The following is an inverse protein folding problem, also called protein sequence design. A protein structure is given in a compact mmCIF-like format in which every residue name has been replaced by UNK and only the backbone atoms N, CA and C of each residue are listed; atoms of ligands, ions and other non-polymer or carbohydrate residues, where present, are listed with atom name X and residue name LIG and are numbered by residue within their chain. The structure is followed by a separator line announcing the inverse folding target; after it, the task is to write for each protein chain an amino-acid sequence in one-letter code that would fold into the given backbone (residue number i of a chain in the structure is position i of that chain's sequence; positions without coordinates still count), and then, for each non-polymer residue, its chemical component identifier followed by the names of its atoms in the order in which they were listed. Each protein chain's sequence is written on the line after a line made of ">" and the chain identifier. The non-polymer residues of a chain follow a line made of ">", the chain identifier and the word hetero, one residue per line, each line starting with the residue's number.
data_IF_456400763444
#
_entry.id   IF_456400763444
#
_cell.length_a   1.000
_cell.length_b   1.000
_cell.length_c   1.000
_cell.angle_alpha   90.00
_cell.angle_beta   90.00
_cell.angle_gamma   90.00
#
_symmetry.space_group_name_H-M   'P 1'
#
loop_
_entity.id
_entity.type
_entity.pdbx_description
1 polymer ?
#
# COMPACT_ATOMS: atom_id res chain seq x y z
N UNK A 1 -38.31 -28.55 13.79
CA UNK A 1 -38.24 -27.74 11.69
C UNK A 1 -37.67 -27.18 12.05
N UNK A 2 -36.29 -27.69 10.69
CA UNK A 2 -35.50 -26.77 10.10
C UNK A 2 -36.08 -25.65 9.40
N UNK A 3 -35.69 -24.27 9.64
CA UNK A 3 -36.24 -22.79 8.94
C UNK A 3 -34.74 -23.45 7.60
N UNK A 4 -35.70 -23.25 6.19
CA UNK A 4 -34.91 -23.38 5.08
C UNK A 4 -33.96 -22.60 5.14
N UNK A 5 -32.60 -22.34 5.30
CA UNK A 5 -31.75 -21.32 4.99
C UNK A 5 -31.43 -21.79 3.28
N UNK A 6 -31.93 -21.11 2.72
CA UNK A 6 -31.97 -21.19 0.95
C UNK A 6 -30.25 -21.12 1.01
N UNK A 7 -29.99 -22.60 0.82
CA UNK A 7 -27.78 -22.57 0.75
C UNK A 7 -27.48 -21.93 -0.56
N UNK A 8 -28.43 -21.79 -1.37
CA UNK A 8 -28.00 -21.20 -2.61
C UNK A 8 -27.90 -20.01 -2.50
N UNK A 9 -28.66 -19.23 -1.94
CA UNK A 9 -28.66 -17.57 -2.05
C UNK A 9 -27.04 -17.20 -0.76
N UNK A 10 -27.18 -17.81 0.09
CA UNK A 10 -25.91 -17.67 0.91
C UNK A 10 -24.91 -18.06 0.30
N UNK A 11 -24.43 -19.10 -0.28
CA UNK A 11 -23.43 -19.41 -1.27
C UNK A 11 -23.50 -18.05 -2.50
N UNK A 12 -23.80 -17.70 -3.18
CA UNK A 12 -24.13 -17.06 -4.24
C UNK A 12 -23.58 -15.21 -3.01
N UNK A 13 -23.80 -14.67 -1.88
CA UNK A 13 -23.88 -14.19 -1.15
C UNK A 13 -22.16 -14.35 -0.92
N UNK A 14 -21.71 -15.19 -0.07
CA UNK A 14 -20.18 -15.46 0.26
C UNK A 14 -19.29 -15.67 -1.12
N UNK A 15 -20.06 -15.91 -2.32
CA UNK A 15 -19.29 -15.51 -3.38
C UNK A 15 -18.91 -14.58 -3.93
N UNK A 16 -19.84 -13.75 -3.78
CA UNK A 16 -19.97 -12.15 -4.19
C UNK A 16 -18.91 -11.32 -3.30
N UNK A 17 -18.80 -11.86 -2.17
CA UNK A 17 -17.99 -11.53 -0.79
C UNK A 17 -16.67 -11.53 -0.98
N UNK A 18 -16.44 -12.66 -1.35
CA UNK A 18 -15.16 -12.93 -1.90
C UNK A 18 -14.79 -12.63 -2.78
N UNK A 19 -15.34 -12.14 -3.96
CA UNK A 19 -14.92 -11.63 -5.68
C UNK A 19 -14.80 -10.28 -4.91
N UNK A 20 -15.77 -9.31 -4.43
CA UNK A 20 -15.49 -8.48 -4.11
C UNK A 20 -14.29 -7.76 -3.44
N UNK A 21 -14.06 -8.73 -2.10
CA UNK A 21 -12.59 -8.72 -1.72
C UNK A 21 -11.28 -8.88 -2.16
N UNK A 22 -11.71 -9.98 -3.31
CA UNK A 22 -10.83 -9.97 -4.39
C UNK A 22 -10.11 -8.70 -5.18
N UNK A 23 -11.49 -8.24 -5.74
CA UNK A 23 -11.01 -6.96 -6.93
C UNK A 23 -10.76 -5.83 -6.01
N UNK A 24 -11.15 -5.65 -4.43
CA UNK A 24 -10.64 -4.89 -3.94
C UNK A 24 -8.88 -5.03 -4.01
N UNK A 25 -8.37 -5.81 -3.71
CA UNK A 25 -7.19 -6.54 -3.31
C UNK A 25 -6.20 -6.04 -4.75
N UNK A 26 -7.08 -7.02 -5.66
CA UNK A 26 -6.45 -6.73 -6.96
C UNK A 26 -5.92 -4.86 -7.55
N UNK A 27 -7.67 -4.47 -6.86
CA UNK A 27 -7.00 -2.50 -7.42
C UNK A 27 -6.06 -2.40 -6.97
N UNK A 28 -5.76 -2.54 -5.43
CA UNK A 28 -4.77 -1.64 -4.20
C UNK A 28 -3.58 -2.36 -5.05
N UNK A 29 -3.53 -3.39 -5.17
CA UNK A 29 -1.96 -3.82 -6.21
C UNK A 29 -1.76 -3.82 -7.10
N UNK A 30 -2.26 -3.50 -8.29
CA UNK A 30 -2.35 -2.99 -9.53
C UNK A 30 -2.48 -1.48 -9.86
N UNK A 31 -3.05 -0.64 -9.34
CA UNK A 31 -3.42 1.03 -9.56
C UNK A 31 -1.78 1.84 -8.56
N UNK A 32 -0.75 1.83 -9.61
CA UNK A 32 -0.09 2.90 -9.19
C UNK A 32 -0.53 4.40 -9.06
N UNK A 33 -1.72 4.40 -9.44
CA UNK A 33 -2.27 6.21 -9.47
C UNK A 33 -3.38 6.12 -8.67
N UNK A 34 -3.22 6.58 -7.72
CA UNK A 34 -4.68 7.14 -7.21
C UNK A 34 -5.27 8.58 -7.99
N UNK A 35 -5.75 8.62 -8.54
CA UNK A 35 -6.11 9.49 -9.40
C UNK A 35 -7.87 9.29 -8.61
N UNK A 36 -8.09 10.55 -7.51
CA UNK A 36 -9.84 10.66 -7.52
C UNK A 36 -10.47 10.81 -8.45
N UNK A 37 -11.14 9.85 -9.20
CA UNK A 37 -12.30 9.99 -10.14
C UNK A 37 -12.61 9.30 -10.40
N UNK A 38 -14.18 8.72 -9.70
CA UNK A 38 -15.33 8.86 -9.85
C UNK A 38 -15.84 8.67 -8.95
N UNK A 39 -17.20 10.01 -8.12
CA UNK A 39 -18.12 9.74 -7.44
C UNK A 39 -19.23 8.96 -7.77
N UNK A 40 -19.28 7.40 -7.58
CA UNK A 40 -20.07 6.47 -6.78
C UNK A 40 -19.62 5.63 -5.39
N UNK A 41 -20.59 5.96 -5.32
CA UNK A 41 -21.01 5.53 -3.63
C UNK A 41 -19.59 4.47 -3.15
N UNK A 42 -18.37 4.97 -2.91
CA UNK A 42 -17.22 4.15 -2.17
C UNK A 42 -17.62 3.38 -0.81
N UNK A 43 -17.37 2.16 -1.01
CA UNK A 43 -17.32 1.19 -0.18
C UNK A 43 -16.64 1.80 0.97
N UNK A 44 -16.92 1.58 2.68
CA UNK A 44 -16.83 1.97 3.80
C UNK A 44 -15.06 1.76 3.59
N UNK A 45 -14.59 0.83 3.55
CA UNK A 45 -13.51 0.04 3.06
C UNK A 45 -12.50 0.59 2.40
N UNK A 46 -13.42 0.98 1.03
CA UNK A 46 -12.52 1.74 -0.12
C UNK A 46 -12.34 3.33 0.51
N UNK A 47 -13.14 3.96 1.46
CA UNK A 47 -12.62 5.06 1.86
C UNK A 47 -11.82 5.19 2.97
N UNK A 48 -11.89 4.13 3.53
CA UNK A 48 -10.83 3.89 4.87
C UNK A 48 -9.48 3.44 4.13
N UNK A 49 -8.96 2.85 2.62
CA UNK A 49 -7.91 2.59 2.40
C UNK A 49 -7.54 3.81 1.70
N UNK A 50 -8.11 5.20 1.21
CA UNK A 50 -8.26 6.24 0.62
C UNK A 50 -7.56 7.41 1.38
N UNK A 51 -8.19 6.98 2.58
CA UNK A 51 -7.83 8.11 4.23
C UNK A 51 -6.31 7.56 4.12
N UNK A 52 -6.34 6.22 4.59
CA UNK A 52 -5.08 5.78 5.02
C UNK A 52 -3.53 5.96 4.51
N UNK A 53 -4.03 6.15 2.72
CA UNK A 53 -2.88 6.18 1.32
C UNK A 53 -2.46 7.89 1.40
N UNK A 54 -3.78 8.41 1.79
CA UNK A 54 -3.83 9.80 2.21
C UNK A 54 -3.24 10.21 3.28
N UNK A 55 -3.17 9.58 4.34
CA UNK A 55 -2.31 10.13 5.18
C UNK A 55 -0.69 9.97 5.29
N UNK A 56 -0.55 8.96 4.53
CA UNK A 56 1.09 8.49 4.48
C UNK A 56 1.68 9.10 3.30
N UNK A 57 1.22 9.80 2.11
CA UNK A 57 1.15 10.08 1.21
C UNK A 57 1.89 12.00 2.05
N UNK A 58 1.23 12.55 2.82
CA UNK A 58 1.18 13.49 3.18
C UNK A 58 2.57 13.68 4.45
N UNK A 59 2.57 12.51 5.37
CA UNK A 59 3.98 12.09 6.12
C UNK A 59 5.28 11.59 5.41
N UNK A 60 5.06 11.58 3.66
CA UNK A 60 6.02 10.41 3.38
C UNK A 60 7.37 10.89 3.37
N UNK A 61 7.25 12.32 3.54
CA UNK A 61 8.73 12.87 3.95
C UNK A 61 9.36 12.98 5.32
N UNK A 62 8.25 12.85 6.23
CA UNK A 62 8.83 12.97 7.89
C UNK A 62 9.45 11.94 8.51
N UNK A 63 10.27 12.01 9.48
CA UNK A 63 11.23 11.03 9.83
C UNK A 63 10.43 10.48 11.10
N UNK A 64 9.48 11.13 11.72
CA UNK A 64 8.65 10.57 12.98
C UNK A 64 7.67 9.78 12.86
N UNK A 65 7.42 9.69 11.53
CA UNK A 65 5.91 9.14 10.97
C UNK A 65 6.08 7.47 10.43
N UNK A 66 6.27 7.19 11.79
CA UNK A 66 5.80 5.45 12.11
C UNK A 66 4.56 5.01 12.32
N UNK A 67 4.47 3.68 12.59
CA UNK A 67 3.32 2.88 12.97
C UNK A 67 2.51 3.39 14.09
N UNK A 68 2.68 3.95 14.98
CA UNK A 68 1.82 4.58 15.89
C UNK A 68 1.29 5.74 15.58
N UNK A 69 2.22 7.06 14.99
CA UNK A 69 1.46 8.19 14.32
C UNK A 69 0.91 7.81 13.68
N UNK A 70 1.29 6.88 12.57
CA UNK A 70 -0.14 6.40 11.39
C UNK A 70 -1.40 5.81 12.03
N UNK A 71 -1.64 4.63 13.14
CA UNK A 71 -2.63 3.90 13.42
C UNK A 71 -3.67 5.46 14.19
N UNK A 72 -2.70 6.41 15.07
CA UNK A 72 -3.68 7.51 15.59
C UNK A 72 -3.88 8.30 14.74
N UNK A 73 -3.27 8.86 13.47
CA UNK A 73 -4.02 9.90 12.65
C UNK A 73 -5.40 9.21 11.43
N UNK A 74 -5.03 7.89 11.48
CA UNK A 74 -6.15 7.02 11.04
C UNK A 74 -7.18 7.06 12.04
N UNK A 75 -7.18 6.97 13.01
CA UNK A 75 -8.11 6.90 14.12
C UNK A 75 -8.65 5.77 14.65
N UNK A 76 -8.01 4.59 14.71
CA UNK A 76 -7.46 3.29 15.29
C UNK A 76 -6.30 2.88 16.23
N UNK A 77 -6.87 2.28 16.92
CA UNK A 77 -5.69 1.30 17.86
C UNK A 77 -4.65 0.67 16.99
N UNK A 78 -3.38 0.54 17.20
CA UNK A 78 -2.36 -0.48 16.55
C UNK A 78 -3.12 -2.08 15.70
N UNK A 79 -3.96 -2.73 17.20
CA UNK A 79 -4.33 -3.76 16.89
C UNK A 79 -5.44 -3.60 15.81
N UNK A 80 -6.09 -2.58 15.65
CA UNK A 80 -7.25 -2.62 15.24
C UNK A 80 -7.06 -2.60 13.39
N UNK A 81 -5.95 -1.44 13.70
CA UNK A 81 -5.38 -1.03 12.37
C UNK A 81 -4.69 -2.11 11.70
N UNK A 82 -3.88 -2.98 12.78
CA UNK A 82 -3.24 -4.00 11.92
C UNK A 82 -4.24 -4.94 11.19
N UNK A 83 -5.31 -5.32 11.78
CA UNK A 83 -6.45 -6.20 11.60
C UNK A 83 -6.88 -5.83 10.49
N UNK A 84 -7.47 -4.48 10.39
CA UNK A 84 -8.44 -4.09 9.68
C UNK A 84 -7.03 -3.82 7.59
N UNK A 85 -5.89 -3.74 7.87
CA UNK A 85 -5.04 -3.68 6.67
C UNK A 85 -4.82 -5.29 6.30
N UNK A 86 -4.52 -6.06 7.39
CA UNK A 86 -4.47 -7.61 6.82
C UNK A 86 -6.13 -7.99 6.17
N UNK A 87 -7.19 -7.83 6.95
CA UNK A 87 -8.50 -8.23 6.24
C UNK A 87 -8.58 -7.29 4.77
N UNK A 88 -8.00 -6.32 4.77
CA UNK A 88 -8.29 -5.51 3.26
C UNK A 88 -7.69 -5.59 2.03
N UNK A 89 -6.01 -5.66 2.83
CA UNK A 89 -4.75 -5.61 1.61
C UNK A 89 -3.63 -6.27 2.10
N UNK A 90 -3.85 -7.46 2.87
CA UNK A 90 -3.00 -8.61 3.07
C UNK A 90 -1.61 -7.89 3.52
N UNK A 91 -1.87 -6.36 4.18
CA UNK A 91 -0.44 -5.99 4.38
C UNK A 91 -0.55 -5.98 5.87
N UNK A 92 0.89 -5.71 6.75
CA UNK A 92 1.10 -5.17 8.31
C UNK A 92 1.16 -3.37 7.82
N UNK A 93 0.68 -2.82 9.04
CA UNK A 93 0.87 -1.42 9.12
C UNK A 93 2.38 -0.75 8.44
N UNK A 94 3.63 -1.44 8.86
CA UNK A 94 4.58 -1.07 8.39
C UNK A 94 4.91 -1.90 6.97
N UNK A 95 4.18 -2.68 6.51
CA UNK A 95 4.26 -2.85 5.12
C UNK A 95 3.74 -1.93 4.46
N UNK A 96 2.56 -1.63 4.57
CA UNK A 96 1.53 -0.61 4.06
C UNK A 96 2.63 0.96 3.47
N UNK A 97 3.13 0.85 4.87
CA UNK A 97 3.84 2.46 4.71
C UNK A 97 5.16 2.00 3.74
N UNK A 98 6.28 1.19 3.80
CA UNK A 98 7.07 0.78 2.86
C UNK A 98 6.55 0.53 1.55
N UNK A 99 5.50 0.17 1.22
CA UNK A 99 4.82 0.27 -0.10
C UNK A 99 4.72 1.06 -0.47
N UNK A 100 3.38 2.07 0.21
CA UNK A 100 3.89 3.69 -0.40
C UNK A 100 4.96 4.30 -0.27
N UNK A 101 6.01 4.46 0.14
CA UNK A 101 7.44 5.06 -0.20
C UNK A 101 8.02 4.58 -1.00
N UNK A 102 7.52 3.22 -1.25
CA UNK A 102 8.36 2.01 -3.22
C UNK A 102 7.96 2.97 -3.70
N UNK A 103 6.43 3.04 -4.09
CA UNK A 103 5.46 3.19 -5.17
C UNK A 103 5.88 5.08 -5.19
N UNK A 104 6.23 5.98 -4.11
CA UNK A 104 6.47 7.30 -4.37
C UNK A 104 8.00 7.99 -5.15
N UNK A 105 8.75 6.74 -4.52
CA UNK A 105 10.36 6.40 -5.26
C UNK A 105 9.94 5.83 -6.55
N UNK A 106 9.44 5.26 -7.23
CA UNK A 106 9.29 4.35 -8.02
C UNK A 106 8.64 5.74 -9.75
N UNK A 107 7.64 6.85 -8.82
CA UNK A 107 7.12 7.84 -9.77
C UNK A 107 8.94 8.78 -9.60
N UNK A 108 9.25 8.72 -8.46
CA UNK A 108 10.21 9.95 -8.37
C UNK A 108 11.63 9.45 -9.74
N UNK A 109 11.94 7.92 -10.00
CA UNK A 109 13.16 7.79 -10.41
C UNK A 109 12.34 7.71 -12.19
N UNK A 110 10.94 7.92 -12.54
CA UNK A 110 10.40 7.42 -13.79
C UNK A 110 10.55 9.16 -13.89
N UNK A 111 10.35 9.99 -13.30
CA UNK A 111 10.71 11.37 -13.63
C UNK A 111 12.29 11.77 -13.70
N UNK A 112 12.96 11.37 -12.91
CA UNK A 112 14.84 11.38 -13.31
C UNK A 112 14.99 12.83 -11.96
N UNK A 113 14.07 12.68 -10.95
CA UNK A 113 14.05 13.51 -9.70
C UNK A 113 15.28 13.65 -8.83
N UNK A 114 16.18 12.59 -8.95
CA UNK A 114 17.80 12.43 -8.55
C UNK A 114 18.02 10.77 -9.05
N UNK A 115 19.05 10.66 -7.92
CA UNK A 115 19.88 9.63 -7.77
C UNK A 115 19.18 8.57 -7.18
N UNK A 116 18.99 7.25 -7.39
CA UNK A 116 18.29 6.42 -6.20
C UNK A 116 19.16 6.43 -5.10
N UNK A 117 20.02 7.10 -4.30
CA UNK A 117 20.83 7.28 -3.19
C UNK A 117 19.50 8.25 -2.92
N UNK A 118 19.94 9.49 -3.73
CA UNK A 118 18.84 10.74 -2.98
C UNK A 118 17.32 10.37 -3.10
N UNK A 119 17.02 9.58 -3.88
CA UNK A 119 15.42 9.15 -3.62
C UNK A 119 14.94 8.54 -2.57
N UNK A 120 16.42 7.49 -2.32
CA UNK A 120 16.04 6.37 -0.88
C UNK A 120 15.65 7.25 0.43
N UNK A 121 16.52 8.31 0.64
CA UNK A 121 16.63 9.10 1.91
C UNK A 121 15.34 10.06 1.76
N UNK A 122 15.17 10.07 0.54
CA UNK A 122 13.73 11.13 0.20
C UNK A 122 12.58 10.46 0.54
N UNK A 123 11.92 9.61 0.15
CA UNK A 123 11.10 8.57 1.10
C UNK A 123 11.49 8.06 1.82
N UNK A 124 12.48 8.43 2.88
CA UNK A 124 12.76 8.13 4.21
C UNK A 124 13.11 6.83 4.39
N UNK A 125 13.78 5.74 3.65
CA UNK A 125 14.47 4.99 3.80
C UNK A 125 16.36 5.62 4.47
N UNK A 126 16.91 5.09 5.54
CA UNK A 126 18.08 5.13 6.37
C UNK A 126 19.21 4.37 5.66
N UNK A 127 18.97 3.27 4.53
CA UNK A 127 19.59 2.46 3.84
C UNK A 127 19.83 2.54 2.45
N UNK A 128 20.38 2.38 1.21
CA UNK A 128 19.94 2.60 0.52
C UNK A 128 19.95 1.71 -0.41
N UNK A 129 20.81 0.38 0.21
CA UNK A 129 21.37 -1.25 0.17
C UNK A 129 19.83 -1.83 0.48
N UNK A 130 19.43 -1.32 1.65
CA UNK A 130 18.05 -2.00 1.92
C UNK A 130 16.91 -1.57 1.45
N UNK A 131 16.55 -0.32 1.01
CA UNK A 131 15.71 0.32 -0.15
C UNK A 131 15.71 -0.19 -1.74
N UNK A 132 17.07 -0.52 -1.91
CA UNK A 132 17.26 -1.07 -3.43
C UNK A 132 16.96 -2.99 -2.99
N UNK A 133 17.10 -3.76 -2.10
CA UNK A 133 16.20 -4.87 -1.59
C UNK A 133 14.90 -4.72 -1.53
N UNK A 134 13.91 -3.83 -1.13
CA UNK A 134 12.91 -3.11 -1.16
C UNK A 134 12.01 -3.36 -1.64
N UNK A 135 12.89 -2.18 -3.06
CA UNK A 135 12.51 -2.15 -4.04
C UNK A 135 12.72 -3.16 -5.30
N UNK A 136 13.51 -3.98 -5.22
CA UNK A 136 13.16 -5.33 -6.03
C UNK A 136 12.41 -6.07 -6.03
N UNK A 137 12.02 -6.85 -4.45
CA UNK A 137 11.11 -7.29 -3.90
C UNK A 137 9.90 -6.65 -4.55
N UNK A 138 9.64 -5.48 -4.66
CA UNK A 138 8.03 -5.13 -4.69
C UNK A 138 8.06 -4.91 -6.25
N UNK A 139 8.78 -4.58 -6.89
CA UNK A 139 8.64 -4.26 -8.67
C UNK A 139 9.24 -5.16 -9.65
N UNK A 140 10.63 -6.20 -9.06
CA UNK A 140 10.96 -7.21 -9.61
C UNK A 140 11.89 -6.77 -10.89
N UNK A 141 12.14 -5.09 -10.92
CA UNK A 141 12.81 -4.06 -11.81
C UNK A 141 14.40 -5.13 -11.72
N UNK A 142 14.47 -5.07 -12.57
CA UNK A 142 16.08 -6.05 -12.71
C UNK A 142 17.26 -5.47 -12.27
N UNK A 143 18.05 -6.37 -11.96
CA UNK A 143 19.57 -6.42 -11.17
C UNK A 143 20.78 -5.36 -11.83
N UNK A 144 20.10 -5.16 -13.49
CA UNK A 144 21.07 -4.28 -14.14
C UNK A 144 20.83 -2.50 -13.94
N UNK A 145 19.69 -2.53 -13.76
CA UNK A 145 19.52 -0.93 -12.69
C UNK A 145 20.48 -0.49 -11.56
N UNK A 146 20.30 -1.53 -10.78
CA UNK A 146 21.25 -1.48 -9.46
C UNK A 146 23.03 -1.82 -9.90
N UNK A 147 23.13 -2.84 -10.93
CA UNK A 147 24.49 -2.65 -11.18
C UNK A 147 25.06 -1.53 -12.00
N UNK A 148 24.58 -0.51 -12.26
CA UNK A 148 24.90 0.41 -12.68
C UNK A 148 24.97 1.85 -11.79
N UNK A 149 23.93 0.92 -10.96
CA UNK A 149 23.84 2.44 -9.64
C UNK A 149 24.93 1.91 -8.58
N UNK A 150 25.93 0.86 -8.78
CA UNK A 150 26.80 0.77 -7.63
C UNK A 150 28.17 1.08 -7.87
N UNK A 151 28.21 1.69 -9.39
CA UNK A 151 29.21 2.23 -10.08
C UNK A 151 29.14 3.59 -9.93
N UNK A 152 28.47 4.19 -9.70
CA UNK A 152 27.69 5.54 -9.28
C UNK A 152 28.19 6.18 -7.97
N UNK A 153 28.38 5.27 -7.08
CA UNK A 153 29.11 6.08 -5.80
C UNK A 153 30.48 5.98 -5.64
#
# INVERSE_FOLDING_TARGET
>A
MVKPFQTRELTLRVKNLINQRQQLRERFSREITLQPKDITITSTDEKFLQRAMSIVELHLGDSDFDVQTFAKKVGLSHAHLHRKLRALVDMSPSHFIRSMRLKRALMLLQQHHGTVAEIAYKVRFNNPAYFAECFHKQFGVMSYFLYDLRHLW
#
